data_IF_216251298297
#
_entry.id   IF_216251298297
#
_cell.length_a   1.000
_cell.length_b   1.000
_cell.length_c   1.000
_cell.angle_alpha   90.00
_cell.angle_beta   90.00
_cell.angle_gamma   90.00
#
_symmetry.space_group_name_H-M   'P 1'
#
loop_
_entity.id
_entity.type
_entity.pdbx_description
1 polymer ?
#
# COMPACT_ATOMS: atom_id res chain seq x y z
N UNK A 1 -27.22 -34.23 -12.88
CA UNK A 1 -27.77 -34.19 -11.52
C UNK A 1 -26.14 -33.54 -10.89
N UNK A 2 -26.79 -32.22 -10.99
CA UNK A 2 -25.27 -31.66 -9.91
C UNK A 2 -24.96 -32.09 -8.64
N UNK A 3 -23.75 -32.98 -8.07
CA UNK A 3 -23.79 -33.44 -6.25
C UNK A 3 -23.27 -32.05 -5.65
N UNK A 4 -24.16 -31.33 -5.13
CA UNK A 4 -24.18 -30.39 -4.38
C UNK A 4 -22.64 -30.85 -3.22
N UNK A 5 -21.16 -30.09 -3.30
CA UNK A 5 -19.97 -30.50 -2.52
C UNK A 5 -20.49 -29.94 -1.49
N UNK A 6 -20.65 -30.51 0.22
CA UNK A 6 -20.91 -30.43 1.55
C UNK A 6 -20.06 -28.83 1.15
N UNK A 7 -20.88 -28.65 2.30
CA UNK A 7 -19.82 -26.84 2.67
C UNK A 7 -18.41 -27.09 3.43
N UNK A 8 -17.59 -26.27 3.00
CA UNK A 8 -16.60 -26.58 3.85
C UNK A 8 -16.74 -25.86 5.34
N UNK A 9 -16.48 -26.78 6.03
CA UNK A 9 -16.32 -26.16 8.11
C UNK A 9 -15.13 -25.49 8.14
N UNK A 10 -15.54 -23.96 8.87
CA UNK A 10 -14.37 -23.26 9.06
C UNK A 10 -14.74 -22.84 10.51
N UNK A 11 -13.56 -22.96 11.05
CA UNK A 11 -13.81 -22.45 12.39
C UNK A 11 -13.62 -20.95 12.36
N UNK A 12 -14.33 -20.25 13.29
CA UNK A 12 -14.38 -18.77 13.36
C UNK A 12 -13.23 -18.19 13.72
N UNK A 13 -12.88 -18.56 15.26
CA UNK A 13 -11.73 -18.20 16.26
C UNK A 13 -10.32 -18.27 15.18
N UNK A 14 -9.85 -19.59 14.94
CA UNK A 14 -8.97 -19.79 13.72
C UNK A 14 -8.56 -18.87 12.68
N UNK A 15 -10.09 -18.16 12.03
CA UNK A 15 -9.60 -17.16 11.09
C UNK A 15 -8.51 -15.74 11.84
N UNK A 16 -8.78 -15.67 12.81
CA UNK A 16 -8.35 -14.47 14.09
C UNK A 16 -6.66 -14.99 14.44
N UNK A 17 -7.07 -16.18 14.88
CA UNK A 17 -6.19 -16.75 15.70
C UNK A 17 -4.76 -17.37 14.92
N UNK A 18 -5.22 -18.14 13.85
CA UNK A 18 -4.46 -19.35 13.57
C UNK A 18 -3.79 -18.75 11.58
N UNK A 19 -3.07 -17.82 11.79
CA UNK A 19 -2.75 -17.14 10.16
C UNK A 19 -3.05 -18.56 9.23
N UNK A 20 -1.70 -19.30 9.31
CA UNK A 20 -2.26 -20.80 8.41
C UNK A 20 -3.53 -20.85 7.71
N UNK A 21 -4.51 -21.21 8.82
CA UNK A 21 -6.32 -21.85 8.67
C UNK A 21 -6.58 -20.42 7.76
N UNK A 22 -5.98 -19.18 8.38
CA UNK A 22 -6.55 -17.87 7.56
C UNK A 22 -6.57 -17.60 6.23
N UNK A 23 -5.50 -18.02 5.62
CA UNK A 23 -4.10 -18.24 4.37
C UNK A 23 -5.17 -19.07 3.71
N UNK A 24 -5.42 -20.44 4.39
CA UNK A 24 -5.93 -21.61 3.68
C UNK A 24 -7.59 -21.16 3.34
N UNK A 25 -7.97 -20.71 4.60
CA UNK A 25 -9.63 -20.38 3.61
C UNK A 25 -9.31 -19.26 2.56
N UNK A 26 -8.81 -18.06 2.58
CA UNK A 26 -8.94 -16.88 1.48
C UNK A 26 -7.92 -17.64 0.35
N UNK A 27 -7.24 -18.71 0.56
CA UNK A 27 -6.46 -19.61 -0.82
C UNK A 27 -7.74 -20.04 -1.47
N UNK A 28 -8.58 -20.92 -0.81
CA UNK A 28 -9.64 -21.85 -1.00
C UNK A 28 -10.63 -21.03 -1.42
N UNK A 29 -11.36 -19.69 -1.20
CA UNK A 29 -11.98 -18.96 -1.36
C UNK A 29 -11.89 -17.73 -2.47
N UNK A 30 -10.59 -17.77 -2.52
CA UNK A 30 -10.50 -16.84 -4.62
C UNK A 30 -9.96 -17.65 -5.34
N UNK A 31 -9.75 -18.68 -5.25
CA UNK A 31 -8.80 -20.08 -5.92
C UNK A 31 -7.91 -19.79 -6.38
N UNK A 32 -6.98 -19.26 -4.87
CA UNK A 32 -5.44 -18.95 -5.48
C UNK A 32 -4.65 -20.17 -5.49
N UNK A 33 -4.43 -20.19 -6.72
CA UNK A 33 -3.76 -22.40 -6.33
C UNK A 33 -2.18 -21.75 -7.48
N UNK A 34 -1.74 -22.95 -6.75
CA UNK A 34 -0.33 -23.24 -8.15
C UNK A 34 -0.85 -24.06 -9.47
N UNK A 35 -2.18 -24.63 -9.45
CA UNK A 35 -2.45 -24.85 -10.73
C UNK A 35 -4.45 -24.51 -11.11
N UNK A 36 -4.21 -23.41 -11.97
CA UNK A 36 -6.45 -23.74 -11.98
C UNK A 36 -6.39 -24.43 -13.33
N UNK A 37 -7.41 -25.61 -12.56
CA UNK A 37 -7.91 -26.15 -14.02
C UNK A 37 -9.65 -24.97 -14.63
N UNK A 38 -9.27 -25.06 -15.46
CA UNK A 38 -10.45 -23.96 -16.19
C UNK A 38 -11.53 -25.02 -16.28
N UNK A 39 -12.86 -24.16 -15.70
CA UNK A 39 -13.93 -25.49 -15.72
C UNK A 39 -14.64 -24.76 -17.23
N UNK A 40 -14.96 -26.09 -17.40
CA UNK A 40 -15.46 -26.42 -19.04
C UNK A 40 -16.72 -25.14 -19.66
N UNK A 41 -16.91 -23.78 -18.75
CA UNK A 41 -17.94 -23.18 -19.02
C UNK A 41 -17.84 -22.11 -19.63
N UNK A 42 -16.38 -21.64 -19.81
CA UNK A 42 -15.92 -20.68 -21.13
C UNK A 42 -15.76 -21.26 -22.62
N UNK A 43 -16.24 -20.35 -23.05
CA UNK A 43 -16.40 -20.73 -24.52
C UNK A 43 -14.57 -20.79 -25.23
N UNK A 44 -14.17 -22.24 -25.84
CA UNK A 44 -13.42 -22.30 -25.94
C UNK A 44 -12.87 -21.21 -27.06
N UNK A 45 -11.82 -20.53 -26.82
CA UNK A 45 -10.90 -19.65 -27.63
C UNK A 45 -10.01 -20.50 -28.81
N UNK A 46 -10.28 -21.17 -29.86
CA UNK A 46 -9.20 -21.85 -30.84
C UNK A 46 -8.10 -21.17 -30.62
N UNK A 47 -6.84 -22.87 -30.21
CA UNK A 47 -5.66 -22.50 -29.95
C UNK A 47 -5.34 -21.97 -28.71
N UNK A 48 -5.94 -21.43 -27.64
CA UNK A 48 -6.10 -21.41 -26.25
C UNK A 48 -5.24 -22.82 -25.40
N UNK A 49 -4.24 -22.88 -24.65
CA UNK A 49 -3.79 -23.65 -24.36
C UNK A 49 -5.01 -24.55 -22.98
N UNK A 50 -4.64 -25.50 -23.20
CA UNK A 50 -6.02 -26.03 -22.49
C UNK A 50 -5.61 -26.02 -20.73
N UNK A 51 -4.42 -25.19 -20.28
CA UNK A 51 -4.29 -24.92 -19.05
C UNK A 51 -3.67 -23.35 -18.88
N UNK A 52 -4.30 -22.83 -17.93
CA UNK A 52 -3.95 -21.59 -17.36
C UNK A 52 -2.81 -21.85 -16.30
N UNK A 53 -1.84 -20.72 -15.97
CA UNK A 53 -0.66 -20.88 -15.50
C UNK A 53 -1.13 -20.34 -13.83
N UNK A 54 -1.01 -21.37 -12.90
CA UNK A 54 -1.69 -21.01 -11.81
C UNK A 54 -1.50 -19.39 -11.53
N UNK A 55 -1.92 -18.85 -10.12
CA UNK A 55 -1.73 -17.83 -9.69
C UNK A 55 -0.66 -17.75 -9.60
N UNK A 56 0.09 -18.54 -8.25
CA UNK A 56 1.19 -18.56 -7.95
C UNK A 56 2.44 -18.77 -9.42
N UNK A 57 2.05 -19.38 -10.28
CA UNK A 57 3.00 -19.40 -11.69
C UNK A 57 3.08 -18.56 -12.41
N UNK A 58 1.45 -17.58 -12.21
CA UNK A 58 1.88 -16.41 -13.21
C UNK A 58 2.47 -15.28 -12.29
N UNK A 59 2.45 -15.39 -11.20
CA UNK A 59 3.36 -14.41 -10.21
C UNK A 59 4.95 -14.68 -10.40
N UNK A 60 5.41 -16.01 -10.07
CA UNK A 60 6.76 -16.54 -10.03
C UNK A 60 7.01 -16.04 -11.74
N UNK A 61 6.38 -16.38 -12.56
CA UNK A 61 7.26 -16.32 -14.24
C UNK A 61 6.54 -14.57 -14.57
N UNK A 62 5.97 -13.94 -13.81
CA UNK A 62 5.53 -12.64 -13.97
C UNK A 62 6.27 -11.58 -13.23
N UNK A 63 7.37 -12.28 -12.08
CA UNK A 63 7.78 -10.85 -11.47
C UNK A 63 8.92 -10.28 -11.69
N UNK A 64 9.48 -10.38 -12.99
CA UNK A 64 10.91 -9.40 -13.37
C UNK A 64 9.89 -8.31 -13.79
N UNK A 65 8.98 -8.51 -14.70
CA UNK A 65 8.04 -7.10 -14.99
C UNK A 65 7.38 -6.39 -14.13
N UNK A 66 7.15 -7.09 -12.89
CA UNK A 66 6.40 -6.15 -12.08
C UNK A 66 7.45 -5.73 -11.19
N UNK A 67 8.66 -6.16 -10.73
CA UNK A 67 10.08 -5.55 -10.08
C UNK A 67 10.50 -4.62 -11.10
N UNK A 68 10.36 -4.33 -12.82
CA UNK A 68 10.86 -3.32 -13.04
C UNK A 68 9.98 -2.43 -12.62
N UNK A 69 8.87 -2.34 -12.17
CA UNK A 69 7.95 -1.15 -12.37
C UNK A 69 7.81 -0.80 -10.73
N UNK A 70 8.69 -1.10 -10.10
CA UNK A 70 8.84 -0.92 -8.81
C UNK A 70 9.38 0.79 -8.47
N UNK A 71 10.05 1.53 -8.78
CA UNK A 71 11.16 2.38 -8.85
C UNK A 71 10.26 3.62 -9.15
N UNK A 72 9.62 3.28 -10.03
CA UNK A 72 8.51 4.52 -10.78
C UNK A 72 7.34 4.15 -9.67
N UNK A 73 6.54 3.01 -9.25
CA UNK A 73 5.35 2.75 -8.66
C UNK A 73 5.69 3.94 -7.19
N UNK A 74 7.02 3.37 -6.65
CA UNK A 74 7.17 4.03 -5.35
C UNK A 74 7.48 5.45 -5.43
N UNK A 75 7.59 5.77 -6.33
CA UNK A 75 7.93 8.05 -6.54
C UNK A 75 6.17 8.40 -6.68
N UNK A 76 5.52 7.60 -7.61
CA UNK A 76 4.07 7.86 -7.74
C UNK A 76 3.84 7.95 -6.80
N UNK A 77 3.45 6.96 -5.30
CA UNK A 77 2.60 6.33 -4.25
C UNK A 77 3.19 7.38 -3.29
N UNK A 78 4.56 8.07 -3.22
CA UNK A 78 4.86 9.32 -2.07
C UNK A 78 4.24 10.14 -2.73
N UNK A 79 4.34 10.85 -3.85
CA UNK A 79 3.79 12.08 -4.89
C UNK A 79 2.58 12.35 -3.86
N UNK A 80 1.66 10.61 -4.05
CA UNK A 80 -0.06 10.80 -3.69
C UNK A 80 0.01 10.99 -2.31
N UNK A 81 0.71 10.25 -1.69
CA UNK A 81 0.43 10.45 -0.01
C UNK A 81 0.95 11.77 0.56
N UNK A 82 1.78 12.65 -0.33
CA UNK A 82 2.51 13.91 0.51
C UNK A 82 1.52 15.09 -0.28
N UNK A 83 0.43 14.53 -1.59
CA UNK A 83 -0.64 15.55 -1.84
C UNK A 83 -1.69 15.87 -0.67
N UNK A 84 -1.88 14.47 0.11
CA UNK A 84 -2.95 15.13 1.36
C UNK A 84 -2.26 15.07 2.38
N UNK A 85 -2.55 16.60 3.47
CA UNK A 85 -1.82 16.31 4.48
C UNK A 85 -2.70 15.52 5.67
N UNK A 86 -3.58 14.93 5.76
CA UNK A 86 -3.79 13.45 6.61
C UNK A 86 -2.90 12.48 6.26
N UNK A 87 -2.70 12.04 4.99
CA UNK A 87 -2.01 11.12 4.81
C UNK A 87 -0.27 11.64 5.01
N UNK A 88 0.60 13.34 4.53
CA UNK A 88 1.14 13.70 4.89
C UNK A 88 1.86 13.67 6.30
N UNK A 89 0.80 13.97 7.29
CA UNK A 89 1.28 13.97 8.78
C UNK A 89 1.76 12.58 9.01
N UNK A 90 1.56 11.57 9.06
CA UNK A 90 1.79 10.73 9.33
C UNK A 90 3.53 10.10 9.38
N UNK A 91 3.70 10.86 8.47
CA UNK A 91 5.67 10.91 8.55
C UNK A 91 6.37 11.52 9.32
N UNK A 92 5.61 12.41 9.92
CA UNK A 92 5.94 13.26 11.17
C UNK A 92 5.44 12.63 12.19
N UNK A 93 4.06 12.34 12.61
CA UNK A 93 3.75 12.66 13.85
C UNK A 93 3.42 10.99 14.03
N UNK A 94 3.71 9.88 12.91
CA UNK A 94 3.56 8.79 13.03
C UNK A 94 1.81 8.11 13.43
N UNK A 95 0.53 9.35 13.38
CA UNK A 95 -0.27 8.95 13.59
C UNK A 95 -1.24 9.69 12.32
N UNK A 96 -2.64 8.76 12.23
CA UNK A 96 -3.45 9.62 11.76
C UNK A 96 -4.94 9.93 12.23
N UNK A 97 -5.49 9.88 13.55
CA UNK A 97 -6.17 9.77 14.24
C UNK A 97 -6.74 10.68 15.25
N UNK A 98 -5.85 11.69 14.96
CA UNK A 98 -5.97 12.98 15.79
C UNK A 98 -5.49 14.60 14.32
N UNK A 99 -6.43 15.17 14.60
CA UNK A 99 -6.42 16.76 13.66
C UNK A 99 -5.50 17.14 14.55
N UNK A 100 -4.90 17.47 15.50
CA UNK A 100 -3.93 17.79 16.46
C UNK A 100 -2.82 17.89 15.51
N UNK A 101 -2.38 19.50 14.57
CA UNK A 101 -0.83 19.38 14.25
C UNK A 101 -0.02 19.32 15.78
N UNK A 102 1.25 19.12 15.70
CA UNK A 102 2.05 18.94 16.74
C UNK A 102 2.12 20.12 17.01
N UNK A 103 1.69 21.22 17.29
CA UNK A 103 2.51 22.18 18.02
C UNK A 103 3.61 22.25 18.16
N UNK A 104 4.29 23.03 17.64
CA UNK A 104 6.29 22.99 17.88
C UNK A 104 6.68 22.76 18.84
N UNK A 105 5.81 22.49 20.21
CA UNK A 105 6.17 22.14 21.20
C UNK A 105 6.93 20.88 22.18
N UNK A 106 6.25 19.59 21.01
CA UNK A 106 6.62 18.31 21.90
C UNK A 106 7.98 17.87 20.88
N UNK A 107 8.66 18.29 20.44
CA UNK A 107 9.94 17.90 20.23
C UNK A 107 10.88 17.06 21.36
N UNK A 108 9.93 15.82 21.69
CA UNK A 108 11.39 15.65 22.63
C UNK A 108 12.97 15.48 22.45
N UNK A 109 13.34 15.63 23.87
CA UNK A 109 14.80 16.38 23.55
C UNK A 109 15.99 15.88 22.67
N UNK A 110 15.65 16.39 21.81
CA UNK A 110 16.94 16.52 20.65
C UNK A 110 17.55 17.22 20.34
N UNK A 111 18.50 18.32 21.03
CA UNK A 111 19.09 19.32 20.43
C UNK A 111 20.24 19.15 19.50
N UNK A 112 19.22 19.99 18.37
CA UNK A 112 20.38 20.55 17.10
C UNK A 112 19.34 21.19 16.62
N UNK A 113 19.59 22.47 16.31
CA UNK A 113 19.28 23.33 15.60
C UNK A 113 19.65 23.67 14.42
N UNK A 114 18.36 23.14 13.62
CA UNK A 114 18.40 23.70 11.56
C UNK A 114 17.63 22.62 11.20
N UNK A 115 16.50 22.72 11.95
CA UNK A 115 15.20 22.01 11.27
C UNK A 115 14.04 23.06 10.89
N UNK A 116 14.03 23.20 9.70
CA UNK A 116 12.92 23.76 9.14
C UNK A 116 11.33 22.98 9.46
N UNK A 117 10.87 23.42 10.93
CA UNK A 117 9.79 22.76 11.29
C UNK A 117 8.58 22.89 10.50
N UNK A 118 8.50 24.22 10.16
CA UNK A 118 7.51 24.45 9.08
C UNK A 118 6.97 23.60 7.84
N UNK A 119 8.52 23.58 7.01
CA UNK A 119 8.04 23.12 5.47
C UNK A 119 7.06 22.06 5.09
N UNK A 120 6.38 21.93 4.50
CA UNK A 120 5.91 20.72 3.73
C UNK A 120 6.93 19.90 3.61
N UNK A 121 6.53 18.72 3.57
CA UNK A 121 6.90 17.61 3.56
C UNK A 121 7.46 17.21 1.98
N UNK A 122 8.25 17.15 1.13
CA UNK A 122 8.50 16.72 -0.20
C UNK A 122 9.45 15.47 -0.47
N UNK A 123 9.35 15.19 -1.68
CA UNK A 123 10.09 13.83 -1.97
C UNK A 123 11.37 13.28 -1.56
N UNK A 124 12.13 14.19 -1.47
CA UNK A 124 13.59 14.37 -1.31
C UNK A 124 13.79 14.64 0.41
N UNK A 125 12.24 14.76 0.86
CA UNK A 125 13.02 15.01 2.83
C UNK A 125 13.68 13.83 2.94
N UNK A 126 14.70 14.01 4.04
CA UNK A 126 15.33 12.77 4.54
C UNK A 126 14.34 11.19 4.92
N UNK A 127 13.63 11.62 5.73
CA UNK A 127 12.40 10.85 6.09
C UNK A 127 11.90 10.17 5.02
N UNK A 128 11.32 10.87 3.91
CA UNK A 128 10.67 10.24 2.96
C UNK A 128 11.28 9.64 2.47
N UNK A 129 12.42 10.05 1.94
CA UNK A 129 13.96 8.95 0.78
C UNK A 129 13.87 7.74 2.00
N UNK A 130 13.95 7.22 3.14
CA UNK A 130 14.13 6.57 3.86
C UNK A 130 12.65 5.68 3.33
N UNK A 131 11.62 6.19 3.72
CA UNK A 131 10.30 5.66 3.83
C UNK A 131 10.07 4.79 2.14
N UNK A 132 10.34 5.42 0.87
CA UNK A 132 10.41 4.74 -0.12
C UNK A 132 11.41 3.48 -0.53
N UNK A 133 12.40 3.43 0.56
CA UNK A 133 13.21 2.35 0.42
C UNK A 133 12.16 0.94 1.17
N UNK A 134 11.55 0.90 1.97
CA UNK A 134 11.03 0.53 2.63
C UNK A 134 9.41 0.18 1.63
N UNK A 135 8.87 1.52 1.20
CA UNK A 135 7.72 0.60 0.22
C UNK A 135 8.41 -0.07 -0.88
N UNK A 136 9.70 0.20 -1.27
CA UNK A 136 10.27 -0.65 -2.76
C UNK A 136 10.99 -2.22 -2.31
N UNK A 137 11.33 -2.17 -1.34
CA UNK A 137 11.80 -3.56 -0.35
C UNK A 137 10.12 -4.46 -0.15
N UNK A 138 9.41 -3.83 0.11
CA UNK A 138 8.18 -4.54 0.42
C UNK A 138 7.27 -4.68 -1.02
N UNK A 139 7.19 -3.60 -2.18
CA UNK A 139 6.90 -4.34 -3.36
C UNK A 139 7.49 -5.04 -3.96
N UNK A 140 8.65 -5.29 -3.79
CA UNK A 140 9.69 -6.18 -4.14
C UNK A 140 9.30 -7.87 -3.65
N UNK A 141 9.14 -7.88 -2.42
CA UNK A 141 8.54 -8.55 -1.49
C UNK A 141 7.44 -8.96 -2.06
N UNK A 142 6.57 -8.33 -2.40
CA UNK A 142 5.20 -9.22 -3.05
C UNK A 142 5.48 -9.87 -4.24
N UNK A 143 6.50 -9.69 -5.09
CA UNK A 143 6.95 -10.49 -6.34
C UNK A 143 7.94 -11.52 -5.89
N UNK A 144 8.24 -11.88 -4.69
CA UNK A 144 8.46 -13.16 -4.12
C UNK A 144 7.76 -14.36 -4.01
N UNK A 145 8.00 -15.41 -3.82
CA UNK A 145 7.11 -17.00 -3.67
C UNK A 145 5.81 -16.99 -2.43
N UNK A 146 4.88 -17.25 -3.23
CA UNK A 146 3.56 -16.97 -2.71
C UNK A 146 3.28 -18.28 -2.44
N UNK A 147 3.98 -19.39 -2.18
CA UNK A 147 3.77 -20.47 -1.63
C UNK A 147 4.40 -21.05 -0.56
N UNK A 148 5.19 -19.87 -0.45
CA UNK A 148 5.44 -20.41 1.24
C UNK A 148 4.86 -19.36 2.36
N UNK A 149 4.46 -19.73 3.77
CA UNK A 149 3.77 -19.44 4.76
C UNK A 149 4.80 -18.06 5.26
N UNK A 150 5.74 -17.53 5.06
CA UNK A 150 6.69 -16.97 5.17
C UNK A 150 6.64 -15.80 4.64
N UNK A 151 5.91 -15.97 3.23
CA UNK A 151 5.50 -14.58 2.53
C UNK A 151 4.55 -13.89 3.39
N UNK A 152 3.42 -14.78 3.62
CA UNK A 152 2.02 -14.57 4.30
C UNK A 152 2.49 -13.65 5.48
N UNK A 153 3.14 -14.65 6.55
CA UNK A 153 3.12 -14.41 7.70
C UNK A 153 4.05 -12.71 7.47
N UNK A 154 4.68 -12.23 6.56
CA UNK A 154 5.76 -11.14 6.42
C UNK A 154 4.15 -9.94 6.11
N UNK A 155 3.83 -10.04 5.53
CA UNK A 155 2.79 -9.28 4.98
C UNK A 155 1.54 -9.23 6.29
N UNK A 156 1.60 -10.37 6.77
CA UNK A 156 0.40 -9.99 8.33
C UNK A 156 1.27 -8.96 9.26
N UNK A 157 2.24 -9.56 9.15
CA UNK A 157 3.00 -8.41 10.11
C UNK A 157 3.39 -6.85 9.34
N UNK A 158 3.14 -7.14 7.93
CA UNK A 158 2.77 -5.31 8.04
C UNK A 158 1.82 -4.94 8.42
N UNK A 159 0.95 -5.51 8.03
CA UNK A 159 -0.54 -5.11 8.77
C UNK A 159 -0.73 -4.76 10.50
N UNK A 160 0.20 -5.53 11.48
CA UNK A 160 0.32 -5.74 12.86
C UNK A 160 0.82 -4.15 12.83
N UNK A 161 1.79 -3.82 12.06
CA UNK A 161 3.12 -2.47 12.39
C UNK A 161 2.28 -1.31 11.83
N UNK A 162 1.16 -1.42 11.46
CA UNK A 162 0.30 0.18 11.13
C UNK A 162 -0.73 0.00 12.40
N UNK A 163 -0.54 -0.51 13.40
CA UNK A 163 -1.66 -0.18 14.28
C UNK A 163 -1.08 -0.32 15.38
N UNK A 164 0.41 -0.17 15.61
CA UNK A 164 1.62 1.02 16.84
C UNK A 164 2.00 -0.66 17.23
N UNK A 165 1.73 -1.91 16.93
CA UNK A 165 2.15 -3.46 17.30
C UNK A 165 3.78 -3.75 16.14
N UNK A 166 4.46 -4.63 17.10
CA UNK A 166 5.76 -4.97 16.64
C UNK A 166 6.64 -4.26 16.28
N UNK A 167 6.60 -2.90 16.83
CA UNK A 167 7.74 -2.01 16.57
C UNK A 167 8.07 -1.12 17.92
N UNK A 168 9.40 -0.66 17.94
CA UNK A 168 9.82 0.40 18.74
C UNK A 168 9.20 1.62 18.92
N UNK A 169 9.01 2.14 17.84
CA UNK A 169 8.16 3.13 17.93
C UNK A 169 7.12 3.08 16.94
N UNK A 170 5.64 3.25 17.81
CA UNK A 170 4.52 2.73 17.46
C UNK A 170 4.12 3.68 15.78
N UNK A 171 3.28 3.17 15.18
CA UNK A 171 2.56 3.78 14.19
C UNK A 171 1.25 3.70 13.77
N UNK A 172 0.40 4.73 13.93
CA UNK A 172 -1.35 3.75 13.94
C UNK A 172 -1.97 4.80 12.72
N UNK A 173 -2.31 3.85 11.83
CA UNK A 173 -2.75 4.55 10.20
C UNK A 173 -3.81 3.87 10.23
N UNK A 174 -5.02 4.94 10.62
CA UNK A 174 -6.65 4.33 9.87
C UNK A 174 -6.70 3.74 8.69
N UNK A 175 -7.05 2.61 8.84
CA UNK A 175 -7.43 1.71 8.04
C UNK A 175 -7.94 2.10 6.42
N UNK A 176 -8.65 3.38 6.50
CA UNK A 176 -9.13 3.87 5.29
C UNK A 176 -7.87 4.51 4.31
N UNK A 177 -6.77 4.69 5.45
CA UNK A 177 -5.36 5.46 4.95
C UNK A 177 -4.94 4.00 3.99
N UNK A 178 -4.67 2.71 4.44
CA UNK A 178 -4.06 1.69 4.12
C UNK A 178 -5.09 1.30 3.39
N UNK A 179 -6.16 1.31 2.88
CA UNK A 179 -6.90 0.25 1.82
C UNK A 179 -6.71 1.41 0.30
N UNK A 180 -6.70 2.98 0.90
CA UNK A 180 -7.15 3.45 -0.02
C UNK A 180 -5.54 3.42 -1.11
N UNK A 181 -4.55 3.48 -0.06
CA UNK A 181 -3.20 3.03 -0.97
C UNK A 181 -2.98 1.93 -1.41
N UNK A 182 -3.45 0.81 -1.17
CA UNK A 182 -3.48 -0.25 -1.34
C UNK A 182 -4.19 -0.02 -2.96
N UNK A 183 -5.33 0.05 -2.96
CA UNK A 183 -6.14 0.04 -4.25
C UNK A 183 -5.54 1.26 -5.37
N UNK A 184 -4.74 2.15 -4.78
CA UNK A 184 -3.68 3.54 -5.69
C UNK A 184 -2.69 2.34 -6.17
N UNK A 185 -2.20 1.58 -5.53
CA UNK A 185 -1.13 0.68 -5.92
C UNK A 185 -1.47 -0.68 -7.35
N UNK A 186 -2.62 -0.75 -6.53
CA UNK A 186 -2.96 -2.03 -7.64
C UNK A 186 -3.54 -1.20 -9.04
N UNK A 187 -4.19 -0.02 -9.03
CA UNK A 187 -4.89 0.57 -10.28
C UNK A 187 -3.61 1.20 -11.25
N UNK A 188 -2.31 1.38 -10.55
CA UNK A 188 -0.95 1.80 -11.33
C UNK A 188 -0.38 0.14 -11.82
N UNK A 189 -0.32 -0.20 -10.97
CA UNK A 189 0.29 -1.95 -11.57
C UNK A 189 -0.59 -2.52 -12.65
N UNK A 190 -1.83 -2.39 -12.55
CA UNK A 190 -2.93 -2.98 -13.47
C UNK A 190 -2.56 -2.75 -15.02
N UNK A 191 -2.95 -1.22 -14.54
CA UNK A 191 -2.34 -0.23 -16.19
C UNK A 191 -1.32 -0.44 -16.58
N UNK A 192 -0.12 -0.93 -16.29
CA UNK A 192 1.52 -0.76 -16.29
C UNK A 192 1.74 -2.43 -17.23
N UNK A 193 0.73 -3.55 -16.37
CA UNK A 193 0.55 -4.34 -16.39
C UNK A 193 0.19 -5.08 -17.85
N UNK A 194 -0.83 -4.15 -18.41
CA UNK A 194 -1.97 -4.09 -19.26
C UNK A 194 -1.45 -3.70 -20.13
N UNK A 195 -0.39 -2.51 -20.08
CA UNK A 195 0.19 -1.38 -20.96
C UNK A 195 1.70 -2.04 -21.80
N UNK A 196 2.67 -3.05 -21.34
CA UNK A 196 3.32 -3.87 -21.32
C UNK A 196 3.44 -4.34 -22.66
N UNK A 197 3.96 -3.58 -23.42
CA UNK A 197 4.24 -3.92 -24.98
C UNK A 197 4.84 -5.42 -25.36
N UNK A 198 5.24 -6.42 -24.74
CA UNK A 198 5.98 -7.74 -25.21
C UNK A 198 5.41 -8.72 -24.72
N UNK A 199 4.20 -8.31 -23.75
CA UNK A 199 3.69 -9.30 -22.88
C UNK A 199 2.62 -9.99 -23.56
N UNK A 200 2.04 -11.08 -23.99
CA UNK A 200 0.98 -11.42 -24.31
C UNK A 200 -0.44 -11.54 -23.49
N UNK A 201 -1.51 -10.97 -24.17
CA UNK A 201 -2.59 -10.85 -23.01
C UNK A 201 -3.10 -11.82 -22.11
N UNK A 202 -3.21 -13.10 -22.98
CA UNK A 202 -3.11 -14.09 -21.83
C UNK A 202 -2.38 -14.20 -20.48
N UNK A 203 -1.00 -14.10 -20.78
CA UNK A 203 0.05 -13.47 -19.26
C UNK A 203 -0.36 -12.37 -18.70
N UNK A 204 -0.75 -10.72 -19.69
CA UNK A 204 -1.71 -9.97 -18.85
C UNK A 204 -2.41 -10.18 -17.87
N UNK A 205 -3.23 -10.77 -18.46
CA UNK A 205 -4.25 -11.66 -17.82
C UNK A 205 -4.56 -12.25 -16.39
N UNK A 206 -3.40 -13.09 -16.28
CA UNK A 206 -2.84 -14.30 -15.54
C UNK A 206 -2.24 -13.55 -14.18
N UNK A 207 -1.47 -12.39 -15.19
CA UNK A 207 -0.40 -11.86 -14.09
C UNK A 207 -1.28 -10.90 -13.47
N UNK A 208 -2.20 -10.36 -13.76
CA UNK A 208 -3.26 -9.06 -13.18
C UNK A 208 -4.16 -9.90 -12.04
N UNK A 209 -4.88 -10.56 -12.68
CA UNK A 209 -5.45 -11.33 -11.79
C UNK A 209 -4.98 -12.10 -10.33
N UNK A 210 -3.91 -12.80 -10.51
CA UNK A 210 -2.45 -13.18 -9.55
C UNK A 210 -2.64 -12.26 -8.43
N UNK A 211 -2.23 -11.07 -9.13
CA UNK A 211 -1.85 -9.66 -8.48
C UNK A 211 -2.36 -9.24 -7.89
N UNK A 212 -3.62 -9.02 -7.86
CA UNK A 212 -4.99 -8.67 -7.78
C UNK A 212 -5.45 -9.42 -5.92
N UNK A 213 -5.33 -10.72 -6.17
CA UNK A 213 -5.99 -11.51 -5.18
C UNK A 213 -4.77 -11.51 -4.10
N UNK A 214 -3.40 -10.91 -4.65
CA UNK A 214 -2.35 -11.21 -3.13
C UNK A 214 -2.31 -9.58 -2.64
N UNK A 215 -3.04 -8.70 -3.55
CA UNK A 215 -3.34 -7.20 -2.64
C UNK A 215 -4.52 -7.59 -2.08
N UNK A 216 -5.31 -8.20 -2.61
CA UNK A 216 -6.78 -8.11 -1.57
C UNK A 216 -6.06 -9.30 -0.36
N UNK A 217 -5.38 -10.03 -0.44
CA UNK A 217 -5.27 -10.70 0.90
C UNK A 217 -4.72 -9.79 1.66
N UNK A 218 -3.38 -9.05 0.98
CA UNK A 218 -2.81 -8.17 2.26
C UNK A 218 -3.64 -7.25 2.48
N UNK A 219 -4.49 -6.44 2.01
CA UNK A 219 -5.75 -5.55 2.31
C UNK A 219 -6.91 -6.25 3.26
N UNK A 220 -7.00 -7.92 3.14
CA UNK A 220 -7.75 -8.52 4.72
C UNK A 220 -6.23 -8.52 5.63
N UNK A 221 -5.60 -8.69 5.48
CA UNK A 221 -4.49 -8.75 6.40
C UNK A 221 -4.38 -7.25 7.76
N UNK A 222 -4.26 -6.19 6.67
CA UNK A 222 -4.49 -4.78 7.38
C UNK A 222 -5.60 -4.59 8.00
N UNK A 223 -7.11 -4.99 7.22
CA UNK A 223 -8.28 -4.86 7.85
C UNK A 223 -8.18 -6.02 8.94
N UNK A 224 -7.67 -7.04 9.44
CA UNK A 224 -7.45 -8.32 10.41
C UNK A 224 -7.04 -7.15 11.34
N UNK A 225 -6.11 -6.56 11.33
CA UNK A 225 -5.59 -5.65 12.48
C UNK A 225 -6.57 -4.53 13.06
N UNK A 226 -7.44 -3.88 12.44
CA UNK A 226 -8.27 -2.80 12.80
C UNK A 226 -9.80 -2.87 13.30
N UNK A 227 -10.41 -4.47 12.64
CA UNK A 227 -11.45 -4.62 13.24
C UNK A 227 -11.69 -5.14 14.06
N UNK A 228 -13.11 -4.73 14.92
CA UNK A 228 -13.50 -4.97 16.23
C UNK A 228 -13.60 -6.60 16.77
N UNK A 229 -13.57 -7.44 15.98
CA UNK A 229 -13.89 -8.82 16.31
C UNK A 229 -12.27 -9.25 16.76
N UNK A 230 -11.32 -8.79 15.94
CA UNK A 230 -9.76 -9.25 16.49
C UNK A 230 -9.85 -8.43 18.03
N UNK A 231 -10.67 -7.46 18.26
CA UNK A 231 -10.69 -7.42 19.83
C UNK A 231 -11.31 -8.46 20.61
N UNK A 232 -12.40 -9.29 20.48
CA UNK A 232 -13.05 -10.24 20.92
C UNK A 232 -12.16 -11.17 20.98
N UNK A 233 -10.98 -11.99 20.38
CA UNK A 233 -10.17 -13.02 20.65
C UNK A 233 -8.84 -12.42 21.65
N UNK A 234 -8.72 -11.42 21.30
CA UNK A 234 -7.32 -10.70 22.40
C UNK A 234 -6.22 -10.23 21.55
N UNK A 235 -6.46 -10.45 20.38
CA UNK A 235 -5.07 -10.19 19.29
C UNK A 235 -4.35 -9.05 19.61
N UNK A 236 -5.06 -8.46 19.69
CA UNK A 236 -4.57 -6.85 20.29
C UNK A 236 -3.65 -6.57 21.60
N UNK A 237 -3.90 -7.63 22.46
CA UNK A 237 -3.48 -7.72 23.95
C UNK A 237 -2.47 -8.71 23.76
N UNK A 238 -2.27 -9.81 22.81
CA UNK A 238 -1.18 -10.29 22.75
C UNK A 238 0.50 -10.15 22.86
N UNK A 239 1.22 -10.58 23.93
CA UNK A 239 2.79 -10.24 23.83
C UNK A 239 3.45 -10.52 22.20
N UNK A 240 3.71 -9.59 21.55
CA UNK A 240 3.83 -9.25 20.24
C UNK A 240 5.32 -9.34 20.25
N UNK A 241 6.49 -10.10 19.91
CA UNK A 241 7.79 -9.66 19.56
C UNK A 241 8.28 -8.95 18.63
N UNK A 242 8.86 -7.88 19.04
CA UNK A 242 9.19 -6.39 18.43
C UNK A 242 10.78 -6.85 17.95
N UNK A 243 10.60 -6.96 16.06
CA UNK A 243 11.77 -7.38 15.17
C UNK A 243 12.00 -6.11 14.59
N UNK A 244 13.30 -6.05 14.43
CA UNK A 244 13.77 -4.97 13.31
C UNK A 244 13.07 -4.95 11.73
N UNK A 245 12.44 -3.44 11.43
CA UNK A 245 11.99 -3.58 10.08
C UNK A 245 12.83 -4.49 8.88
N UNK A 246 11.76 -4.82 8.10
CA UNK A 246 12.52 -5.78 7.17
C UNK A 246 13.18 -7.42 7.68
N UNK A 247 13.15 -7.75 9.08
CA UNK A 247 13.35 -9.01 9.65
C UNK A 247 12.02 -9.83 9.34
N UNK A 248 12.31 -11.08 10.21
CA UNK A 248 10.74 -11.99 10.45
C UNK A 248 11.42 -13.37 11.38
N UNK A 249 11.03 -13.25 12.81
CA UNK A 249 11.48 -14.21 13.54
C UNK A 249 13.32 -13.90 13.70
N UNK A 250 13.99 -12.43 13.36
CA UNK A 250 15.29 -12.44 13.31
C UNK A 250 16.04 -12.60 12.37
N UNK A 251 15.26 -13.65 11.75
CA UNK A 251 15.71 -13.46 10.20
C UNK A 251 15.44 -12.20 8.86
N UNK A 252 16.77 -11.93 8.15
CA UNK A 252 16.22 -11.02 7.49
C UNK A 252 15.32 -11.37 6.11
N UNK A 253 14.51 -11.14 5.74
CA UNK A 253 13.14 -11.23 4.88
C UNK A 253 13.37 -10.02 3.55
N UNK A 254 13.42 -9.00 3.24
CA UNK A 254 13.94 -7.77 2.73
C UNK A 254 15.27 -7.72 2.56
N UNK A 255 15.96 -8.25 0.77
CA UNK A 255 16.97 -8.38 0.43
C UNK A 255 17.50 -6.69 0.63
N UNK A 256 18.95 -6.37 1.14
CA UNK A 256 19.69 -5.32 1.42
C UNK A 256 20.68 -4.92 0.95
N UNK A 257 20.22 -4.92 -0.12
CA UNK A 257 21.44 -3.45 -1.24
C UNK A 257 21.14 -2.19 -0.79
N UNK A 258 19.66 -1.98 -0.81
CA UNK A 258 19.62 -1.04 -0.19
C UNK A 258 19.02 -0.32 1.11
N UNK A 259 19.03 -1.09 2.33
CA UNK A 259 18.27 -0.89 3.55
C UNK A 259 19.61 -0.79 4.40
N UNK A 260 21.03 -1.13 4.38
CA UNK A 260 22.03 -1.33 5.46
C UNK A 260 22.54 -0.27 6.20
N UNK A 261 22.40 0.97 5.71
CA UNK A 261 22.91 2.55 6.84
C UNK A 261 22.03 2.58 8.01
N UNK A 262 21.45 2.16 8.25
CA UNK A 262 19.95 2.44 8.73
C UNK A 262 19.86 1.81 10.67
N UNK A 263 21.04 1.73 11.43
CA UNK A 263 21.11 1.11 12.60
C UNK A 263 21.94 1.26 13.84
N UNK A 264 22.52 2.77 13.20
CA UNK A 264 23.52 3.26 14.17
C UNK A 264 23.72 4.83 13.56
N UNK A 265 23.15 5.75 14.88
CA UNK A 265 23.43 7.37 14.36
C UNK A 265 24.45 7.88 15.87
N UNK A 266 25.77 7.20 14.75
CA UNK A 266 27.05 7.51 15.51
C UNK A 266 27.94 7.75 14.75
N UNK A 267 27.91 9.17 14.46
CA UNK A 267 29.38 9.96 14.17
C UNK A 267 30.39 9.48 14.01
N UNK A 268 30.72 9.06 12.96
CA UNK A 268 32.50 9.36 12.86
C UNK A 268 33.06 9.23 11.52
N UNK A 269 34.06 10.48 11.12
CA UNK A 269 34.12 11.37 10.42
C UNK A 269 35.36 10.79 9.49
N UNK A 270 35.34 11.13 8.27
CA UNK A 270 36.76 11.26 7.65
C UNK A 270 37.53 9.90 7.38
N UNK A 271 37.89 9.57 5.53
CA UNK A 271 38.21 10.03 4.65
C UNK A 271 38.33 9.34 3.84
N UNK A 272 38.05 9.70 2.24
CA UNK A 272 38.82 8.63 1.24
C UNK A 272 37.97 8.89 -0.17
N UNK A 273 38.90 10.06 -1.09
CA UNK A 273 38.83 10.54 -2.37
C UNK A 273 38.51 9.33 -3.57
N UNK A 274 37.68 9.19 -4.53
CA UNK A 274 38.34 8.49 -5.61
C UNK A 274 37.07 8.96 -6.67
N UNK A 275 37.47 9.67 -7.90
CA UNK A 275 36.46 9.98 -9.09
C UNK A 275 35.65 8.97 -10.09
N UNK A 276 34.92 8.88 -10.49
CA UNK A 276 33.66 7.90 -11.71
C UNK A 276 32.95 8.40 -11.99
N UNK A 277 33.46 8.67 -13.86
CA UNK A 277 32.50 8.96 -14.42
C UNK A 277 31.10 8.66 -15.01
N UNK A 278 30.23 9.14 -15.57
CA UNK A 278 28.49 8.91 -15.43
C UNK A 278 28.19 7.98 -16.36
N UNK A 279 27.33 6.84 -16.03
CA UNK A 279 26.85 5.97 -16.88
C UNK A 279 25.42 6.48 -17.11
N UNK A 280 25.13 6.90 -18.32
CA UNK A 280 23.81 7.60 -18.51
C UNK A 280 22.36 6.53 -18.60
N UNK A 281 21.89 7.53 -18.14
CA UNK A 281 19.99 6.45 -17.09
C UNK A 281 19.54 6.60 -18.76
N UNK A 282 18.72 5.57 -19.09
CA UNK A 282 17.98 5.22 -20.03
C UNK A 282 16.23 5.20 -19.60
N UNK A 283 15.83 6.77 -19.75
CA UNK A 283 14.98 7.44 -19.50
C UNK A 283 13.34 5.81 -19.92
N UNK A 284 12.58 5.38 -19.45
CA UNK A 284 11.44 4.96 -19.36
C UNK A 284 10.38 5.87 -19.98
N UNK A 285 9.67 5.71 -20.98
CA UNK A 285 7.98 6.07 -21.70
C UNK A 285 6.96 6.47 -21.15
N UNK A 286 7.21 6.52 -19.97
CA UNK A 286 5.95 6.64 -18.88
C UNK A 286 5.55 7.65 -18.43
N UNK A 287 6.47 8.53 -18.77
CA UNK A 287 6.45 9.91 -17.50
C UNK A 287 5.46 10.69 -18.40
N UNK A 288 5.07 10.65 -19.77
CA UNK A 288 4.40 11.44 -20.20
C UNK A 288 3.11 11.19 -21.07
N UNK A 289 2.00 11.12 -19.93
CA UNK A 289 0.73 10.92 -20.21
C UNK A 289 -0.70 11.10 -19.22
N UNK A 290 -0.48 11.95 -17.55
CA UNK A 290 -0.67 12.21 -16.74
C UNK A 290 -1.52 13.41 -16.99
N UNK A 291 -2.85 13.83 -16.72
CA UNK A 291 -3.20 15.19 -16.91
C UNK A 291 -3.38 15.68 -15.79
N UNK A 292 -2.27 16.75 -15.16
CA UNK A 292 -2.22 17.64 -14.20
C UNK A 292 -3.05 19.03 -14.37
N UNK A 293 -4.54 19.02 -13.73
CA UNK A 293 -5.31 19.43 -13.45
C UNK A 293 -4.92 21.08 -13.14
N UNK A 294 -4.09 21.69 -14.01
CA UNK A 294 -3.32 22.95 -13.40
C UNK A 294 -4.73 24.01 -12.15
N UNK A 295 -4.13 24.27 -11.37
CA UNK A 295 -4.97 25.45 -10.84
C UNK A 295 -4.86 26.76 -11.09
N UNK A 296 -6.02 27.67 -11.86
CA UNK A 296 -6.07 28.61 -12.21
C UNK A 296 -6.09 29.63 -10.99
N UNK A 297 -4.90 30.39 -11.18
CA UNK A 297 -5.15 31.29 -10.18
C UNK A 297 -6.04 32.79 -10.50
N UNK A 298 -7.00 32.84 -9.53
CA UNK A 298 -7.97 34.03 -9.79
C UNK A 298 -7.24 35.35 -9.18
N UNK A 299 -6.84 36.60 -9.79
CA UNK A 299 -6.59 37.27 -9.46
C UNK A 299 -7.48 38.19 -9.19
N UNK A 300 -7.45 39.12 -8.00
CA UNK A 300 -8.41 40.27 -7.57
C UNK A 300 -8.37 41.45 -8.50
N UNK A 301 -9.56 41.84 -8.54
CA UNK A 301 -9.32 43.46 -9.06
C UNK A 301 -11.02 43.60 -8.24
N UNK A 302 -10.85 44.71 -7.72
CA UNK A 302 -11.71 45.64 -6.55
C UNK A 302 -12.72 46.03 -7.70
N UNK A 303 -14.05 46.66 -6.92
CA UNK A 303 -14.28 48.17 -7.14
C UNK A 303 -16.22 47.83 -7.61
N UNK A 304 -17.00 47.74 -7.42
CA UNK A 304 -17.86 48.48 -6.93
C UNK A 304 -19.26 48.50 -6.00
N UNK A 305 -19.44 49.27 -5.27
CA UNK A 305 -20.76 48.77 -3.97
C UNK A 305 -21.89 50.30 -4.94
N UNK A 306 -23.10 49.45 -4.07
CA UNK A 306 -24.60 50.03 -4.71
C UNK A 306 -25.54 48.63 -5.39
N UNK A 307 -26.25 48.35 -5.05
CA UNK A 307 -27.53 49.20 -4.55
C UNK A 307 -28.72 47.92 -4.13
N UNK A 308 -29.52 48.13 -2.79
CA UNK A 308 -30.20 47.59 -2.37
C UNK A 308 -31.75 47.54 -2.53
N UNK A 309 -32.12 46.75 -3.11
CA UNK A 309 -33.08 46.36 -2.89
C UNK A 309 -33.85 45.60 -2.15
N UNK A 310 -34.88 45.32 -1.51
CA UNK A 310 -35.53 44.57 -0.19
C UNK A 310 -36.75 44.08 -1.01
N UNK A 311 -36.88 43.01 -0.79
CA UNK A 311 -38.91 42.78 -0.47
C UNK A 311 -38.30 41.24 0.04
N UNK A 312 -39.24 40.33 1.06
CA UNK A 312 -39.82 39.81 1.69
C UNK A 312 -41.25 40.88 2.67
N UNK A 313 -42.70 40.00 2.05
CA UNK A 313 -42.71 39.27 3.03
C UNK A 313 -43.64 38.30 2.85
N UNK A 314 -43.77 37.41 3.75
CA UNK A 314 -45.06 36.18 4.33
C UNK A 314 -45.79 35.64 3.34
N UNK A 315 -46.83 35.38 3.87
CA UNK A 315 -47.33 34.08 5.23
C UNK A 315 -48.03 33.04 4.87
N UNK A 316 -47.90 31.85 5.32
CA UNK A 316 -48.79 30.66 5.78
C UNK A 316 -48.96 29.76 5.08
N UNK A 317 -50.06 28.79 5.34
CA UNK A 317 -49.79 27.87 6.41
C UNK A 317 -50.26 26.34 5.23
N UNK A 318 -49.92 25.08 5.67
CA UNK A 318 -50.84 23.72 5.56
C UNK A 318 -52.37 23.67 4.70
N UNK A 319 -52.35 22.18 3.94
CA UNK A 319 -52.75 21.17 4.10
C UNK A 319 -52.43 19.68 3.97
N UNK A 320 -52.45 18.70 4.62
CA UNK A 320 -52.81 17.71 4.48
C UNK A 320 -53.81 16.91 4.16
N UNK A 321 -53.90 16.10 2.99
CA UNK A 321 -54.69 15.43 2.50
C UNK A 321 -55.36 14.94 1.06
N UNK A 322 -54.59 13.66 0.93
CA UNK A 322 -55.52 12.55 0.07
C UNK A 322 -54.49 11.91 -0.72
#
# INVERSE_FOLDING_TARGET
>A
MASSLPPKRINRQDLYTNLEARVQYLHSFLDFSSSTYRPAFTTRVPNSPLTTPGDIEALISGAKYVRALVPAVVNIVYRKLLQYDVTARAFTTRNTSSDAIPDDQDHGHGHDHDHDHGAPLHEDSPQIVHRKLFLRAYLNKLCSDPSKLEFWEYLDKVGMMHVGLGRKHPLHIEYVHLGVCLGFIQDIMTEAILSHPRLHMHRKIALVKALNKVIWIQNDFMAKWHVREADEFGLLAADIVVDKEGYLHGRQILDDAETEESSDGTLRGTAGSSAGTPVRKGECPLSSGLPVASHRKSTSRDGNSEKKDSLVPELFQDEDGR
#
